data_IF_209446866709
#
_entry.id   IF_209446866709
#
_cell.length_a   1.000
_cell.length_b   1.000
_cell.length_c   1.000
_cell.angle_alpha   90.00
_cell.angle_beta   90.00
_cell.angle_gamma   90.00
#
_symmetry.space_group_name_H-M   'P 1'
#
loop_
_entity.id
_entity.type
_entity.pdbx_description
1 polymer ?
#
# COMPACT_ATOMS: atom_id res chain seq x y z
N UNK A 1 16.77 -1.85 -7.30
CA UNK A 1 15.74 -1.17 -7.43
C UNK A 1 15.98 0.04 -9.31
N UNK A 2 14.50 0.06 -9.57
CA UNK A 2 14.73 0.42 -11.27
C UNK A 2 13.95 1.35 -11.40
N UNK A 3 14.51 2.48 -12.14
CA UNK A 3 13.90 3.57 -12.20
C UNK A 3 13.70 3.98 -14.15
N UNK A 4 12.85 4.58 -13.85
CA UNK A 4 13.00 5.40 -15.49
C UNK A 4 13.38 6.73 -15.91
N UNK A 5 14.52 6.90 -17.12
CA UNK A 5 14.89 8.54 -17.10
C UNK A 5 13.67 9.51 -17.82
N UNK A 6 13.07 10.33 -17.06
CA UNK A 6 12.16 11.16 -18.10
C UNK A 6 12.36 11.64 -19.24
N UNK A 7 13.59 11.97 -19.65
CA UNK A 7 14.01 12.26 -21.05
C UNK A 7 13.46 11.36 -22.24
N UNK A 8 14.80 9.84 -21.49
CA UNK A 8 15.02 9.21 -22.49
C UNK A 8 14.02 7.92 -22.56
N UNK A 9 13.06 7.59 -21.48
CA UNK A 9 12.53 6.86 -21.17
C UNK A 9 13.82 5.28 -20.98
N UNK A 10 14.64 5.75 -20.44
CA UNK A 10 15.65 3.77 -20.45
C UNK A 10 15.63 3.92 -19.27
N UNK A 11 15.65 2.90 -18.52
CA UNK A 11 15.83 2.03 -17.35
C UNK A 11 17.38 2.39 -16.86
N UNK A 12 16.95 2.59 -15.65
CA UNK A 12 18.76 2.41 -14.85
C UNK A 12 18.23 1.84 -13.35
N UNK A 13 19.55 0.73 -12.79
CA UNK A 13 19.32 0.45 -11.76
C UNK A 13 20.31 0.91 -10.88
N UNK A 14 19.72 1.05 -9.85
CA UNK A 14 20.63 1.64 -8.46
C UNK A 14 20.26 0.37 -7.77
N UNK A 15 21.44 0.09 -6.76
CA UNK A 15 21.31 -0.89 -5.44
C UNK A 15 20.66 -0.63 -4.23
N UNK A 16 20.63 0.64 -4.08
CA UNK A 16 19.81 1.22 -2.77
C UNK A 16 18.73 1.92 -2.90
N UNK A 17 17.93 2.05 -2.32
CA UNK A 17 16.98 3.52 -2.31
C UNK A 17 17.69 4.77 -2.04
N UNK A 18 18.13 4.73 -1.05
CA UNK A 18 19.17 5.80 0.05
C UNK A 18 20.26 6.45 -0.53
N UNK A 19 20.67 5.62 -1.74
CA UNK A 19 21.43 6.31 -2.45
C UNK A 19 21.23 6.89 -4.16
N UNK A 20 19.61 6.13 -4.49
CA UNK A 20 18.83 6.80 -5.55
C UNK A 20 19.39 8.33 -5.40
N UNK A 21 19.12 8.85 -7.10
CA UNK A 21 18.58 10.17 -6.89
C UNK A 21 17.43 10.86 -6.90
N UNK A 22 17.03 11.98 -6.81
CA UNK A 22 15.32 12.24 -6.50
C UNK A 22 14.57 11.88 -7.13
N UNK A 23 13.71 11.27 -7.33
CA UNK A 23 12.67 10.52 -8.10
C UNK A 23 11.18 10.68 -8.13
N UNK A 24 10.19 10.57 -8.87
CA UNK A 24 8.94 10.75 -7.97
C UNK A 24 8.36 8.92 -8.69
N UNK A 25 7.15 9.35 -8.09
CA UNK A 25 6.81 7.79 -8.62
C UNK A 25 5.51 7.65 -8.75
N UNK A 26 4.46 7.54 -9.62
CA UNK A 26 3.20 7.03 -10.13
C UNK A 26 2.65 5.86 -9.66
N UNK A 27 1.38 6.06 -8.40
CA UNK A 27 0.68 5.48 -7.70
C UNK A 27 -0.91 5.33 -8.99
N UNK A 28 -1.52 4.51 -9.03
CA UNK A 28 -2.12 4.24 -9.97
C UNK A 28 -3.19 3.01 -9.77
N UNK A 29 -4.32 2.57 -10.56
CA UNK A 29 -4.91 0.83 -10.78
C UNK A 29 -4.22 0.65 -11.88
N UNK A 30 -4.07 -0.45 -11.74
CA UNK A 30 -3.75 -1.26 -12.75
C UNK A 30 -5.51 -1.52 -14.02
N UNK A 31 -4.65 -0.84 -15.27
CA UNK A 31 -5.93 -0.78 -15.82
C UNK A 31 -5.54 -2.13 -17.00
N UNK A 32 -6.36 -2.41 -18.34
CA UNK A 32 -6.52 -3.50 -18.63
C UNK A 32 -5.47 -3.31 -19.75
N UNK A 33 -5.07 -1.90 -20.23
CA UNK A 33 -3.97 -1.64 -21.02
C UNK A 33 -2.60 -1.29 -20.63
N UNK A 34 -2.12 -1.53 -19.22
CA UNK A 34 -0.82 -0.54 -19.02
C UNK A 34 0.51 -1.66 -19.32
N UNK A 35 1.65 -0.52 -19.63
CA UNK A 35 2.19 -1.27 -20.17
C UNK A 35 3.76 -2.14 -19.12
N UNK A 36 3.79 -3.32 -19.56
CA UNK A 36 4.08 -4.38 -18.32
C UNK A 36 6.13 -3.86 -18.78
N UNK A 37 6.76 -4.14 -17.85
CA UNK A 37 8.38 -4.05 -17.96
C UNK A 37 8.71 -4.82 -19.56
N UNK A 38 8.53 -5.90 -19.87
CA UNK A 38 8.50 -6.73 -20.90
C UNK A 38 8.44 -5.39 -22.32
N UNK A 39 6.70 -5.20 -22.46
CA UNK A 39 6.06 -4.56 -23.46
C UNK A 39 6.59 -3.21 -23.77
N UNK A 40 7.46 -2.59 -22.13
CA UNK A 40 8.34 -1.15 -22.03
C UNK A 40 9.57 -2.05 -22.96
N UNK A 41 10.15 -2.36 -22.70
CA UNK A 41 11.32 -2.94 -23.62
C UNK A 41 11.03 -3.13 -25.05
N UNK A 42 10.48 -3.62 -25.54
CA UNK A 42 10.00 -4.08 -26.98
C UNK A 42 9.41 -3.15 -27.70
N UNK A 43 8.38 -1.65 -26.96
CA UNK A 43 7.82 -0.67 -27.85
C UNK A 43 8.41 0.46 -27.26
N UNK A 44 9.81 1.05 -26.59
CA UNK A 44 10.18 1.98 -25.75
C UNK A 44 10.49 3.34 -27.13
N UNK A 45 11.02 2.75 -28.07
CA UNK A 45 11.52 3.38 -29.65
C UNK A 45 10.31 3.45 -30.35
N UNK A 46 9.31 2.70 -29.95
CA UNK A 46 7.75 3.16 -30.99
C UNK A 46 7.25 4.22 -30.18
N UNK A 47 7.67 5.17 -29.72
CA UNK A 47 6.65 5.85 -28.62
C UNK A 47 5.41 6.57 -28.78
N UNK A 48 4.42 6.20 -28.25
CA UNK A 48 3.03 6.95 -27.80
C UNK A 48 2.05 6.43 -28.60
N UNK A 49 1.62 4.92 -29.14
CA UNK A 49 0.58 4.62 -29.74
C UNK A 49 0.08 3.74 -28.75
N UNK A 50 -1.39 3.97 -28.21
CA UNK A 50 -1.86 2.68 -26.90
C UNK A 50 -2.10 3.89 -25.71
N UNK A 51 -3.25 3.34 -25.29
CA UNK A 51 -3.33 3.19 -24.12
C UNK A 51 -2.39 3.48 -22.58
N UNK A 52 -1.71 2.26 -22.91
CA UNK A 52 -0.56 1.90 -21.87
C UNK A 52 0.54 2.84 -21.39
N UNK A 53 1.27 3.33 -22.47
CA UNK A 53 1.88 4.45 -22.29
C UNK A 53 1.63 6.18 -21.97
N UNK A 54 0.23 6.38 -22.02
CA UNK A 54 -0.04 7.44 -21.75
C UNK A 54 0.07 8.52 -19.79
N UNK A 55 -0.24 7.61 -18.63
CA UNK A 55 0.61 7.58 -17.68
C UNK A 55 1.77 7.66 -17.46
N UNK A 56 2.55 6.66 -18.09
CA UNK A 56 3.90 6.63 -17.94
C UNK A 56 4.43 7.97 -18.59
N UNK A 57 4.09 8.51 -19.84
CA UNK A 57 4.03 10.28 -20.52
C UNK A 57 3.81 10.93 -19.32
N UNK A 58 2.85 10.54 -19.20
CA UNK A 58 2.28 11.83 -18.38
C UNK A 58 3.26 11.79 -16.99
N UNK A 59 3.32 10.70 -16.29
CA UNK A 59 4.46 10.83 -15.39
C UNK A 59 5.24 11.22 -15.15
N UNK A 60 6.33 11.03 -16.57
CA UNK A 60 7.20 11.27 -16.85
C UNK A 60 7.14 13.13 -16.92
N UNK A 61 6.28 13.59 -17.61
CA UNK A 61 6.21 15.20 -17.74
C UNK A 61 5.94 15.84 -16.45
N UNK A 62 4.68 15.06 -15.47
CA UNK A 62 4.84 15.68 -14.51
C UNK A 62 6.18 15.63 -13.42
N UNK A 63 7.03 14.76 -13.41
CA UNK A 63 8.47 14.41 -13.18
C UNK A 63 9.28 15.73 -12.97
N UNK A 64 9.20 16.11 -14.25
CA UNK A 64 10.31 17.40 -15.11
C UNK A 64 9.46 18.59 -14.79
N UNK A 65 8.17 18.70 -14.46
CA UNK A 65 7.64 19.79 -14.03
C UNK A 65 8.42 20.10 -12.60
N UNK A 66 8.61 18.99 -11.88
CA UNK A 66 9.42 19.45 -10.75
C UNK A 66 10.41 19.07 -10.85
N UNK A 67 11.36 19.58 -11.43
CA UNK A 67 12.50 19.19 -11.72
C UNK A 67 13.41 17.83 -11.78
N UNK A 68 12.34 16.69 -11.73
CA UNK A 68 12.45 14.97 -11.59
C UNK A 68 13.16 14.61 -12.75
N UNK A 69 14.53 14.38 -12.84
CA UNK A 69 14.63 13.34 -14.05
C UNK A 69 14.44 11.90 -13.68
N UNK A 70 13.87 11.23 -12.59
CA UNK A 70 13.66 9.73 -12.56
C UNK A 70 12.08 9.61 -12.46
N UNK A 71 11.68 8.75 -12.43
CA UNK A 71 10.14 8.13 -12.34
C UNK A 71 10.70 6.45 -12.21
N UNK A 72 9.53 6.12 -10.87
CA UNK A 72 9.39 4.87 -10.27
C UNK A 72 7.81 4.43 -11.13
N UNK A 73 7.32 3.24 -11.63
CA UNK A 73 6.15 2.48 -12.00
C UNK A 73 6.17 1.10 -11.59
N UNK A 74 5.31 0.94 -10.79
CA UNK A 74 5.25 -0.84 -10.37
C UNK A 74 5.14 -1.59 -11.65
N UNK A 75 4.25 -1.29 -12.69
CA UNK A 75 4.23 -2.00 -14.23
C UNK A 75 5.28 -2.50 -14.83
N UNK A 76 5.94 -0.94 -15.12
CA UNK A 76 7.24 -1.52 -15.75
C UNK A 76 8.59 -1.04 -15.53
N UNK A 77 8.86 -1.06 -14.16
CA UNK A 77 10.68 -1.17 -13.50
C UNK A 77 10.48 -2.24 -12.62
N UNK A 78 8.99 -3.22 -12.67
CA UNK A 78 9.42 -4.39 -11.59
C UNK A 78 9.30 -5.19 -13.02
N UNK A 79 10.28 -6.52 -13.09
CA UNK A 79 10.06 -7.55 -13.68
C UNK A 79 9.43 -8.36 -13.05
N UNK A 80 7.85 -8.54 -13.72
CA UNK A 80 7.20 -9.44 -12.83
C UNK A 80 7.41 -11.07 -13.35
N UNK A 81 8.23 -11.38 -14.22
CA UNK A 81 8.35 -12.58 -14.72
C UNK A 81 9.87 -13.14 -13.82
N UNK A 82 10.48 -12.41 -13.02
CA UNK A 82 11.67 -12.62 -12.47
C UNK A 82 10.87 -12.95 -10.84
N UNK A 83 10.90 -14.10 -10.25
CA UNK A 83 10.40 -14.48 -8.48
C UNK A 83 10.89 -13.66 -7.65
N UNK A 84 12.26 -13.88 -8.10
CA UNK A 84 13.81 -12.95 -6.86
C UNK A 84 13.33 -11.07 -7.04
N UNK A 85 13.20 -10.72 -8.30
CA UNK A 85 13.02 -9.45 -8.37
C UNK A 85 11.64 -8.83 -8.01
N UNK A 86 10.28 -9.48 -8.22
CA UNK A 86 9.22 -9.73 -7.82
C UNK A 86 9.13 -9.51 -6.10
N UNK A 87 10.00 -10.31 -5.65
CA UNK A 87 9.87 -10.79 -4.08
C UNK A 87 10.47 -9.81 -3.11
N UNK A 88 11.91 -9.41 -3.93
CA UNK A 88 12.70 -8.04 -3.24
C UNK A 88 11.53 -6.48 -3.37
N UNK A 89 11.32 -6.74 -4.66
CA UNK A 89 9.82 -5.19 -4.89
C UNK A 89 8.92 -5.19 -3.60
N UNK A 90 8.64 -6.28 -3.94
CA UNK A 90 7.47 -6.11 -2.63
C UNK A 90 7.44 -6.36 -1.22
N UNK A 91 8.69 -6.49 -0.87
CA UNK A 91 9.16 -6.44 0.42
C UNK A 91 9.85 -5.37 0.68
N UNK A 92 10.39 -4.16 -0.39
CA UNK A 92 10.91 -3.14 -0.56
C UNK A 92 9.89 -1.95 -0.69
N UNK A 93 8.94 -1.87 -1.05
CA UNK A 93 8.25 -1.18 -1.81
C UNK A 93 7.65 0.00 -1.09
N UNK A 94 7.17 -0.24 0.11
CA UNK A 94 6.72 0.93 1.23
C UNK A 94 8.14 2.00 1.71
N UNK A 95 9.07 1.66 1.40
CA UNK A 95 10.51 1.64 1.43
C UNK A 95 10.83 3.01 0.18
N UNK A 96 10.20 2.46 -0.60
CA UNK A 96 10.48 3.09 -2.01
C UNK A 96 9.53 4.44 -2.36
N UNK A 97 8.23 3.67 -1.68
CA UNK A 97 6.98 4.65 -1.39
C UNK A 97 7.44 6.49 -1.07
N UNK A 98 8.29 5.69 0.47
CA UNK A 98 8.72 6.66 1.21
C UNK A 98 9.48 7.39 0.87
N UNK A 99 11.20 7.27 0.20
CA UNK A 99 12.12 7.55 -0.32
C UNK A 99 11.76 8.51 -1.32
N UNK A 100 9.96 8.09 -1.79
CA UNK A 100 9.75 9.18 -3.03
C UNK A 100 9.89 10.63 -2.99
N UNK A 101 10.49 11.61 -3.89
CA UNK A 101 10.48 12.57 -3.87
C UNK A 101 9.25 13.88 -3.70
N UNK A 102 8.10 12.89 -4.96
CA UNK A 102 6.56 13.13 -5.51
C UNK A 102 6.19 11.35 -5.32
N UNK A 103 4.92 11.37 -5.21
CA UNK A 103 3.96 10.48 -5.35
C UNK A 103 2.56 10.96 -6.01
N UNK A 104 2.29 10.94 -7.33
CA UNK A 104 0.99 11.50 -8.32
C UNK A 104 0.49 10.12 -7.94
N UNK A 105 -0.70 10.27 -7.01
CA UNK A 105 -2.29 9.33 -7.17
C UNK A 105 -2.78 9.66 -8.65
N UNK A 106 -2.98 8.84 -9.53
CA UNK A 106 -4.34 9.33 -10.60
C UNK A 106 -5.11 8.00 -10.51
N UNK A 107 -5.95 8.79 -10.46
CA UNK A 107 -7.54 8.29 -9.84
C UNK A 107 -8.63 8.55 -11.25
N UNK A 108 -8.57 7.87 -11.69
CA UNK A 108 -9.56 7.57 -13.34
C UNK A 108 -10.81 7.53 -13.25
N UNK A 109 -11.04 7.61 -12.40
CA UNK A 109 -12.83 7.25 -11.66
C UNK A 109 -13.44 8.53 -11.28
N UNK A 110 -12.29 9.68 -11.07
CA UNK A 110 -13.22 11.05 -10.21
C UNK A 110 -12.83 11.71 -11.76
N UNK A 111 -13.95 12.52 -11.78
CA UNK A 111 -14.34 13.86 -13.25
C UNK A 111 -13.95 15.20 -12.95
N UNK A 112 -14.62 15.08 -11.21
CA UNK A 112 -14.56 16.40 -10.65
C UNK A 112 -13.37 17.02 -10.63
N UNK A 113 -13.53 18.59 -10.31
CA UNK A 113 -12.58 19.60 -9.66
C UNK A 113 -12.65 20.24 -8.41
N UNK A 114 -12.25 20.14 -7.78
CA UNK A 114 -12.39 20.73 -5.87
C UNK A 114 -13.21 21.98 -5.95
N UNK A 115 -13.45 21.99 -7.02
CA UNK A 115 -14.82 23.92 -7.40
C UNK A 115 -16.47 23.11 -7.76
N UNK A 116 -16.19 21.61 -8.26
CA UNK A 116 -17.36 21.61 -8.25
C UNK A 116 -18.03 21.07 -7.45
N UNK A 117 -19.40 21.13 -7.35
CA UNK A 117 -20.58 20.26 -5.93
C UNK A 117 -20.48 18.96 -6.51
N UNK A 118 -20.89 17.97 -5.28
CA UNK A 118 -20.25 16.76 -5.25
C UNK A 118 -18.45 16.28 -5.68
N UNK A 119 -17.67 16.99 -5.56
CA UNK A 119 -16.32 16.44 -5.33
C UNK A 119 -15.88 15.44 -4.69
N UNK A 120 -16.43 16.32 -3.26
CA UNK A 120 -15.59 15.63 -2.08
C UNK A 120 -16.18 13.60 -1.67
N UNK A 121 -17.79 14.19 -2.41
CA UNK A 121 -18.10 12.74 -2.41
C UNK A 121 -17.73 11.75 -3.81
N UNK A 122 -17.45 12.24 -4.67
CA UNK A 122 -16.59 11.45 -5.87
C UNK A 122 -15.59 10.72 -5.87
N UNK A 123 -14.45 11.95 -5.10
CA UNK A 123 -13.12 10.90 -4.47
C UNK A 123 -13.19 10.58 -3.55
N UNK A 124 -14.09 10.72 -2.50
CA UNK A 124 -14.31 9.91 -1.45
C UNK A 124 -14.31 8.11 -1.88
N UNK A 125 -15.56 8.08 -2.95
CA UNK A 125 -15.54 6.81 -3.53
C UNK A 125 -14.48 6.35 -4.25
N UNK A 126 -13.59 6.63 -4.67
CA UNK A 126 -12.66 6.37 -5.81
C UNK A 126 -12.36 5.01 -5.18
N UNK A 127 -11.95 4.26 -6.74
CA UNK A 127 -11.71 2.82 -6.44
C UNK A 127 -10.28 2.75 -5.92
N UNK A 128 -9.61 3.93 -6.23
CA UNK A 128 -8.36 4.22 -5.41
C UNK A 128 -7.90 3.89 -4.48
N UNK A 129 -8.95 4.03 -3.62
CA UNK A 129 -9.17 3.98 -1.64
C UNK A 129 -9.55 2.36 -1.47
N UNK A 130 -10.09 1.71 -2.25
CA UNK A 130 -10.70 0.33 -2.37
C UNK A 130 -9.28 -0.67 -2.20
N UNK A 131 -8.09 -0.78 -3.28
CA UNK A 131 -6.96 -1.52 -3.21
C UNK A 131 -6.15 -1.63 -2.19
N UNK A 132 -6.11 -2.48 -2.08
CA UNK A 132 -4.89 -3.40 -0.94
C UNK A 132 -3.44 -2.57 -1.13
N UNK A 133 -3.26 -2.18 -2.30
CA UNK A 133 -1.78 -1.88 -2.55
C UNK A 133 -1.90 -0.53 -2.26
N UNK A 134 -2.77 0.27 -2.54
CA UNK A 134 -2.98 1.87 -2.15
C UNK A 134 -2.60 2.02 -0.74
N UNK A 135 -3.13 1.34 0.29
CA UNK A 135 -2.90 1.92 1.77
C UNK A 135 -1.50 2.18 1.82
N UNK A 136 -0.19 1.59 1.41
CA UNK A 136 1.20 2.20 1.34
C UNK A 136 1.75 3.16 0.50
N UNK A 137 0.78 2.93 -0.61
CA UNK A 137 0.86 4.11 -1.37
C UNK A 137 -0.10 5.85 -0.72
N UNK A 138 -0.75 5.59 0.33
CA UNK A 138 -1.23 7.20 0.95
C UNK A 138 -0.09 7.52 2.36
N UNK A 139 0.10 6.28 2.53
CA UNK A 139 0.72 6.10 3.96
C UNK A 139 2.45 6.41 3.90
N UNK A 140 2.94 5.93 2.88
CA UNK A 140 3.94 6.23 3.22
C UNK A 140 4.74 7.14 2.43
N UNK A 141 4.49 7.88 1.29
CA UNK A 141 4.72 8.96 0.75
C UNK A 141 4.57 9.99 1.65
N UNK A 142 6.01 11.20 1.95
CA UNK A 142 6.00 12.54 2.67
C UNK A 142 4.46 13.39 2.01
N UNK A 143 4.85 13.53 0.00
CA UNK A 143 3.99 14.24 -0.53
C UNK A 143 3.61 13.19 -1.53
N UNK A 144 2.47 13.70 -1.50
CA UNK A 144 1.25 12.88 -2.58
C UNK A 144 0.48 13.87 -3.21
N UNK A 145 0.07 13.96 -4.54
CA UNK A 145 -0.77 14.27 -5.05
C UNK A 145 -1.35 13.65 -6.17
N UNK A 146 -2.68 14.34 -6.05
CA UNK A 146 -3.60 13.62 -6.45
C UNK A 146 -4.15 13.99 -7.99
N UNK A 147 -4.36 13.36 -8.70
CA UNK A 147 -4.66 13.73 -10.41
C UNK A 147 -6.04 13.13 -10.58
N UNK A 148 -7.22 13.68 -11.38
CA UNK A 148 -8.25 13.20 -11.92
C UNK A 148 -8.32 12.57 -12.83
N UNK A 149 -9.39 12.28 -13.55
CA UNK A 149 -9.15 11.25 -14.94
C UNK A 149 -8.63 11.79 -16.16
N UNK A 150 -9.16 13.47 -16.03
CA UNK A 150 -8.17 14.45 -16.89
C UNK A 150 -6.38 15.24 -16.63
N UNK A 151 -6.09 13.96 -15.84
CA UNK A 151 -5.15 14.33 -15.28
C UNK A 151 -4.90 15.87 -14.39
N UNK A 152 -5.41 16.63 -14.09
CA UNK A 152 -5.44 17.80 -13.64
C UNK A 152 -5.81 17.53 -11.73
N UNK A 153 -4.59 18.47 -11.20
CA UNK A 153 -4.18 18.67 -9.90
C UNK A 153 -5.66 18.75 -9.18
N UNK A 154 -5.94 17.66 -8.55
CA UNK A 154 -7.16 18.15 -7.37
C UNK A 154 -6.90 17.85 -5.98
N UNK A 155 -5.38 18.31 -5.75
CA UNK A 155 -5.23 18.65 -4.30
C UNK A 155 -3.74 17.63 -4.04
N UNK A 156 -3.59 18.12 -2.61
CA UNK A 156 -2.26 17.26 -1.70
C UNK A 156 -3.16 16.28 -1.10
N UNK A 157 -2.36 15.95 -0.24
CA UNK A 157 -2.66 14.90 0.75
C UNK A 157 -3.32 15.48 2.11
N UNK A 158 -2.72 16.43 2.05
CA UNK A 158 -3.28 17.74 3.31
C UNK A 158 -4.12 18.35 2.79
N UNK A 159 -4.52 19.13 1.64
CA UNK A 159 -5.58 19.92 1.25
C UNK A 159 -6.75 18.42 1.37
N UNK A 160 -6.65 17.94 0.92
CA UNK A 160 -7.84 16.43 0.86
C UNK A 160 -7.68 15.83 2.42
N UNK A 161 -7.20 16.13 3.63
CA UNK A 161 -7.11 14.99 4.55
C UNK A 161 -8.60 14.72 4.84
N UNK A 162 -9.04 15.45 4.67
CA UNK A 162 -10.65 14.88 5.40
C UNK A 162 -11.46 14.35 4.41
N UNK A 163 -11.18 14.48 3.25
CA UNK A 163 -11.57 13.21 2.16
C UNK A 163 -11.13 12.15 2.49
N UNK A 164 -9.41 12.16 2.07
CA UNK A 164 -9.00 10.99 2.43
C UNK A 164 -9.61 10.14 3.61
N UNK A 165 -9.54 11.00 4.59
CA UNK A 165 -9.45 10.23 6.13
C UNK A 165 -11.17 9.58 6.39
N UNK A 166 -12.18 10.20 5.54
CA UNK A 166 -13.47 9.75 5.33
C UNK A 166 -12.84 8.24 4.44
N UNK A 167 -12.66 8.39 3.29
CA UNK A 167 -12.09 7.51 2.06
C UNK A 167 -11.61 6.24 2.80
N UNK A 168 -10.34 6.40 3.68
CA UNK A 168 -9.76 5.42 4.43
C UNK A 168 -9.97 4.79 5.62
N UNK A 169 -10.58 5.53 6.34
CA UNK A 169 -11.03 5.17 7.96
C UNK A 169 -9.67 5.95 9.07
N UNK A 170 -8.56 6.31 8.35
CA UNK A 170 -7.19 6.70 8.26
C UNK A 170 -6.78 8.19 9.20
N UNK A 171 -6.85 8.47 10.66
CA UNK A 171 -6.79 9.26 11.22
C UNK A 171 -5.90 10.34 10.57
N UNK A 172 -6.56 11.55 10.55
CA UNK A 172 -5.14 12.39 9.78
C UNK A 172 -4.21 12.90 10.16
N UNK A 173 -3.59 12.45 11.47
CA UNK A 173 -1.96 12.66 11.91
C UNK A 173 -1.49 11.42 11.69
N UNK A 174 -2.01 10.33 11.20
CA UNK A 174 -0.90 9.02 10.11
C UNK A 174 -0.81 9.73 9.11
N UNK A 175 -1.98 10.40 8.28
CA UNK A 175 -1.77 10.68 6.90
C UNK A 175 -1.21 11.64 6.69
N UNK A 176 -0.93 13.27 7.74
CA UNK A 176 0.03 13.82 7.58
C UNK A 176 1.17 13.67 8.52
N UNK A 177 1.57 11.99 8.86
CA UNK A 177 2.83 11.74 8.93
C UNK A 177 3.07 12.55 10.78
N UNK A 178 2.04 13.19 11.48
CA UNK A 178 2.14 13.67 12.53
C UNK A 178 2.27 12.82 13.96
N UNK A 179 1.97 11.40 13.22
CA UNK A 179 1.66 10.37 14.20
C UNK A 179 2.62 9.12 13.09
N UNK A 180 3.61 7.75 13.81
CA UNK A 180 4.11 7.15 13.22
C UNK A 180 3.03 5.99 12.90
N UNK A 181 2.91 5.84 11.95
CA UNK A 181 2.01 4.39 11.01
C UNK A 181 2.21 3.08 12.18
N UNK A 182 3.73 2.94 12.60
CA UNK A 182 4.66 1.86 13.73
C UNK A 182 3.81 2.35 15.16
N UNK A 183 2.73 3.41 15.50
CA UNK A 183 2.18 3.93 16.74
C UNK A 183 1.15 2.97 17.01
N UNK A 184 0.04 2.86 15.91
CA UNK A 184 -0.97 2.52 15.68
C UNK A 184 -1.19 0.91 15.74
N UNK A 185 -1.98 0.35 16.62
CA UNK A 185 -2.39 -0.61 17.52
C UNK A 185 -1.91 -1.68 16.04
N UNK A 186 -1.51 -3.32 16.15
CA UNK A 186 -2.12 -3.85 15.06
C UNK A 186 -3.38 -3.96 14.39
N UNK A 187 -4.38 -3.87 15.43
CA UNK A 187 -6.02 -3.86 15.12
C UNK A 187 -6.09 -2.91 14.40
N UNK A 188 -5.59 -1.71 14.49
CA UNK A 188 -6.24 -0.16 13.72
C UNK A 188 -5.24 -0.53 12.48
N UNK A 189 -4.30 -0.83 12.21
CA UNK A 189 -3.29 -1.27 11.05
C UNK A 189 -3.99 -1.89 10.43
N UNK A 190 -4.72 -3.31 10.89
CA UNK A 190 -5.59 -4.02 9.88
C UNK A 190 -7.13 -3.67 9.39
N UNK A 191 -7.38 -2.62 10.78
CA UNK A 191 -8.77 -2.31 10.22
C UNK A 191 -8.50 -1.24 8.85
N UNK A 192 -7.44 -0.21 8.72
CA UNK A 192 -7.41 0.37 7.21
C UNK A 192 -7.17 -0.56 6.13
N UNK A 193 -7.09 -1.93 5.83
CA UNK A 193 -6.92 -2.70 5.18
C UNK A 193 -8.19 -3.25 4.72
N UNK A 194 -8.87 -3.91 6.18
CA UNK A 194 -10.36 -4.41 5.89
C UNK A 194 -11.29 -4.40 5.31
N UNK A 195 -11.29 -3.22 4.20
CA UNK A 195 -12.46 -3.04 3.05
C UNK A 195 -11.83 -2.43 2.22
N UNK A 196 -10.40 -3.02 2.00
CA UNK A 196 -9.45 -3.01 0.92
C UNK A 196 -9.72 -4.20 0.03
N UNK A 197 -9.41 -4.24 -1.02
CA UNK A 197 -9.82 -5.79 -2.23
C UNK A 197 -8.36 -5.95 -2.76
N UNK A 198 -7.82 -6.91 -3.20
CA UNK A 198 -6.66 -7.88 -3.98
C UNK A 198 -7.25 -8.65 -5.27
N UNK A 199 -6.28 -8.33 -5.97
CA UNK A 199 -6.89 -9.24 -7.26
C UNK A 199 -6.45 -10.88 -6.82
N UNK A 200 -5.43 -10.87 -6.36
CA UNK A 200 -4.72 -12.18 -6.23
C UNK A 200 -5.28 -12.19 -4.32
N UNK A 201 -5.34 -13.36 -3.68
CA UNK A 201 -5.87 -14.04 -2.58
C UNK A 201 -4.25 -13.48 -1.63
N UNK A 202 -3.25 -13.69 -1.62
CA UNK A 202 -2.12 -13.51 -1.43
C UNK A 202 -1.51 -12.22 -0.84
N UNK A 203 -2.22 -11.17 -2.03
CA UNK A 203 -2.35 -10.24 -1.93
C UNK A 203 -2.95 -9.10 -0.81
N UNK A 204 -3.69 -9.79 -0.05
CA UNK A 204 -4.10 -9.09 1.13
C UNK A 204 -3.81 -9.19 2.64
N UNK A 205 -1.89 -10.03 2.08
CA UNK A 205 -1.53 -9.94 2.72
C UNK A 205 0.15 -9.34 2.51
N UNK A 206 0.30 -9.74 1.11
CA UNK A 206 1.46 -9.01 0.77
C UNK A 206 1.75 -7.33 0.49
N UNK A 207 0.68 -6.88 0.40
CA UNK A 207 -0.07 -5.23 0.33
C UNK A 207 0.44 -4.73 1.75
N UNK A 208 0.75 -5.47 2.78
CA UNK A 208 0.49 -5.38 4.50
C UNK A 208 2.20 -5.11 4.84
N UNK A 209 3.30 -6.10 4.42
CA UNK A 209 4.50 -5.81 4.70
C UNK A 209 4.87 -4.96 5.27
N UNK A 210 4.98 -3.56 4.32
CA UNK A 210 5.71 -2.36 4.88
C UNK A 210 5.18 -1.78 5.93
N UNK A 211 3.82 -2.14 5.95
CA UNK A 211 2.78 -1.23 7.45
C UNK A 211 3.55 -1.78 8.34
N UNK A 212 3.50 -3.18 8.21
CA UNK A 212 3.73 -4.07 9.36
C UNK A 212 5.46 -4.20 9.53
N UNK A 213 6.42 -3.42 9.04
CA UNK A 213 7.65 -3.51 8.88
C UNK A 213 8.13 -4.92 9.23
N UNK A 214 7.34 -6.06 8.36
CA UNK A 214 7.96 -7.39 7.99
C UNK A 214 8.36 -8.11 6.79
N UNK A 215 9.19 -9.26 6.77
CA UNK A 215 9.77 -9.68 5.36
C UNK A 215 9.55 -11.02 5.21
N UNK A 216 8.74 -11.55 4.36
CA UNK A 216 8.35 -12.95 4.14
C UNK A 216 8.52 -13.00 2.75
N UNK A 217 9.31 -14.82 2.35
CA UNK A 217 9.39 -15.05 0.51
C UNK A 217 7.62 -14.87 0.23
N UNK A 218 7.74 -14.30 -0.83
CA UNK A 218 6.29 -14.81 -1.48
C UNK A 218 5.80 -15.93 -1.93
N UNK A 219 4.80 -16.79 -1.65
CA UNK A 219 4.64 -18.06 -2.30
C UNK A 219 3.00 -17.73 -2.77
N UNK A 220 3.08 -17.28 -4.36
CA UNK A 220 1.30 -17.10 -4.88
C UNK A 220 1.62 -18.61 -5.44
N UNK A 221 -0.24 -19.06 -4.65
CA UNK A 221 -0.51 -20.29 -4.93
C UNK A 221 -0.99 -21.10 -3.66
N UNK A 222 -0.95 -20.49 -2.59
CA UNK A 222 -1.17 -20.38 -0.96
C UNK A 222 -2.20 -20.01 -0.61
N UNK A 223 -2.65 -18.92 -0.89
CA UNK A 223 -4.16 -18.66 -0.47
C UNK A 223 -4.39 -17.72 0.70
N UNK A 224 -5.13 -18.05 1.49
CA UNK A 224 -5.09 -17.69 2.43
C UNK A 224 -4.26 -17.67 3.74
N UNK A 225 -2.90 -18.38 3.76
CA UNK A 225 -1.96 -18.83 4.40
C UNK A 225 -0.85 -17.98 4.29
N UNK A 226 -1.33 -16.93 3.14
CA UNK A 226 -0.14 -16.33 3.23
C UNK A 226 -0.57 -15.15 4.41
N UNK A 227 -1.54 -14.65 4.82
CA UNK A 227 -1.95 -13.81 6.00
C UNK A 227 -1.78 -14.54 7.03
N UNK A 228 -2.08 -15.61 7.37
CA UNK A 228 -1.57 -16.23 8.89
C UNK A 228 -0.15 -16.13 8.73
N UNK A 229 0.37 -16.77 7.60
CA UNK A 229 2.33 -16.16 7.84
C UNK A 229 2.57 -14.61 7.74
N UNK A 230 1.43 -13.51 7.52
CA UNK A 230 2.21 -12.23 7.94
C UNK A 230 1.67 -12.19 9.34
N UNK A 231 0.23 -12.85 10.06
CA UNK A 231 0.06 -12.84 11.28
C UNK A 231 1.52 -13.28 12.21
N UNK A 232 1.82 -14.12 12.12
CA UNK A 232 3.25 -15.18 12.54
C UNK A 232 4.19 -13.96 12.52
N UNK A 233 4.48 -13.71 11.67
CA UNK A 233 5.43 -12.42 11.24
C UNK A 233 5.45 -11.48 12.00
N UNK A 234 4.14 -10.62 12.27
CA UNK A 234 4.09 -9.92 13.10
C UNK A 234 4.23 -10.39 14.65
N UNK A 235 3.34 -11.37 15.06
CA UNK A 235 3.73 -11.84 16.45
C UNK A 235 4.98 -11.89 16.97
N UNK A 236 5.78 -12.03 15.90
CA UNK A 236 7.49 -12.25 16.18
C UNK A 236 8.18 -11.17 16.61
N UNK A 237 7.65 -10.07 16.23
CA UNK A 237 8.46 -8.57 16.11
C UNK A 237 7.01 -7.41 17.25
N UNK A 238 5.92 -7.97 18.25
CA UNK A 238 5.17 -7.26 18.83
C UNK A 238 4.87 -7.95 20.25
N UNK A 239 4.36 -7.58 21.13
CA UNK A 239 3.59 -7.58 22.00
C UNK A 239 2.24 -7.32 21.81
N UNK A 240 1.93 -6.74 20.61
CA UNK A 240 0.40 -5.97 20.93
C UNK A 240 -0.48 -7.23 20.69
N UNK A 241 -1.38 -7.50 21.93
CA UNK A 241 -2.75 -8.23 21.82
C UNK A 241 -4.08 -7.99 20.92
N UNK A 242 -3.45 -6.81 20.39
CA UNK A 242 -4.69 -6.39 19.36
C UNK A 242 -4.70 -7.43 18.36
N UNK A 243 -3.71 -8.04 17.90
CA UNK A 243 -3.26 -8.73 16.71
C UNK A 243 -4.91 -10.30 16.77
N UNK A 244 -5.26 -10.21 18.11
CA UNK A 244 -6.35 -11.04 18.45
C UNK A 244 -7.46 -10.40 18.78
N UNK A 245 -7.63 -9.21 18.71
CA UNK A 245 -8.95 -8.54 18.43
C UNK A 245 -9.63 -7.88 16.85
N UNK A 246 -10.30 -9.42 16.62
CA UNK A 246 -11.28 -9.64 15.43
C UNK A 246 -11.99 -10.10 15.85
N UNK A 247 -13.38 -10.38 14.98
CA UNK A 247 -14.49 -11.16 14.89
C UNK A 247 -15.11 -11.01 13.45
N UNK A 248 -15.54 -11.80 13.49
CA UNK A 248 -16.45 -12.40 12.06
C UNK A 248 -17.69 -13.42 12.45
N UNK A 249 -18.59 -13.41 11.88
CA UNK A 249 -19.81 -13.85 11.75
C UNK A 249 -19.80 -15.78 11.60
N UNK A 250 -19.56 -16.78 12.55
CA UNK A 250 -19.50 -18.23 12.66
C UNK A 250 -20.27 -18.52 10.73
N UNK A 251 -20.76 -18.11 10.01
CA UNK A 251 -22.08 -17.91 8.61
C UNK A 251 -20.58 -17.66 7.81
N UNK A 252 -19.87 -16.51 7.85
CA UNK A 252 -19.07 -16.24 7.23
C UNK A 252 -16.92 -17.28 6.83
N UNK A 253 -16.93 -17.27 8.34
CA UNK A 253 -15.74 -18.33 8.39
C UNK A 253 -15.40 -19.30 8.31
N UNK A 254 -16.70 -20.05 7.67
CA UNK A 254 -17.38 -21.39 6.76
C UNK A 254 -16.27 -22.48 7.79
N UNK A 255 -15.19 -23.01 7.18
CA UNK A 255 -14.38 -24.15 7.96
C UNK A 255 -13.24 -23.29 8.86
N UNK A 256 -12.84 -21.77 8.37
CA UNK A 256 -11.91 -21.51 9.49
C UNK A 256 -11.95 -21.50 10.93
N UNK A 257 -11.33 -22.70 11.10
CA UNK A 257 -10.79 -23.11 12.97
C UNK A 257 -9.71 -22.70 13.39
N UNK A 258 -9.46 -21.48 13.62
CA UNK A 258 -8.30 -20.64 14.03
C UNK A 258 -8.00 -20.08 14.97
N UNK A 259 -6.87 -19.69 15.94
CA UNK A 259 -7.05 -18.08 16.74
C UNK A 259 -6.49 -16.84 15.47
N UNK A 260 -6.24 -17.42 14.76
CA UNK A 260 -5.36 -15.84 13.55
C UNK A 260 -6.10 -15.94 12.46
N UNK A 261 -6.92 -14.31 12.22
CA UNK A 261 -7.76 -13.96 11.23
C UNK A 261 -7.26 -14.54 10.02
N UNK A 262 -8.88 -14.79 9.03
CA UNK A 262 -8.51 -15.15 7.27
C UNK A 262 -8.23 -14.12 6.56
N UNK A 263 -8.74 -13.01 7.16
CA UNK A 263 -8.09 -11.99 6.54
C UNK A 263 -8.42 -10.87 7.13
N UNK A 264 -7.69 -9.24 6.69
CA UNK A 264 -7.79 -8.24 7.43
C UNK A 264 -9.01 -7.36 7.29
N UNK A 265 -10.31 -8.45 7.06
CA UNK A 265 -11.97 -7.88 6.54
C UNK A 265 -12.28 -8.25 8.45
N UNK A 266 -11.92 -9.07 8.64
CA UNK A 266 -12.03 -9.36 10.18
C UNK A 266 -11.83 -8.64 11.40
N UNK A 267 -11.15 -7.16 11.05
CA UNK A 267 -10.93 -6.64 11.91
C UNK A 267 -11.57 -5.00 11.21
N UNK A 268 -12.67 -4.83 10.99
CA UNK A 268 -13.50 -4.29 10.42
C UNK A 268 -14.47 -3.35 11.39
N UNK A 269 -14.62 -4.69 11.94
CA UNK A 269 -15.25 -4.15 13.38
C UNK A 269 -14.70 -3.70 14.95
N UNK A 270 -13.51 -4.17 14.89
CA UNK A 270 -12.40 -3.32 16.05
C UNK A 270 -12.47 -2.62 16.23
N UNK A 271 -13.41 -1.87 17.18
CA UNK A 271 -13.40 -0.27 18.01
C UNK A 271 -12.15 -0.09 18.59
N UNK A 272 -11.54 1.44 17.40
CA UNK A 272 -10.68 2.05 18.08
C UNK A 272 -10.70 2.69 19.88
N UNK A 273 -11.51 2.55 20.57
CA UNK A 273 -11.74 2.73 21.80
C UNK A 273 -11.54 1.85 22.67
N UNK A 274 -11.30 0.18 22.12
CA UNK A 274 -11.24 -0.98 23.53
C UNK A 274 -9.85 -1.05 23.08
N UNK A 275 -9.21 -0.70 22.48
CA UNK A 275 -7.63 -1.14 22.20
C UNK A 275 -6.57 -0.27 22.59
N UNK A 276 -6.51 0.16 23.55
CA UNK A 276 -5.72 0.98 24.06
C UNK A 276 -4.47 -0.24 24.02
N UNK A 277 -3.38 0.53 23.74
CA UNK A 277 -1.90 -0.57 24.00
C UNK A 277 -1.64 -0.17 24.85
N UNK A 278 -1.38 -0.48 26.57
CA UNK A 278 -0.99 -0.51 27.49
C UNK A 278 0.47 -0.75 27.55
N UNK A 279 0.75 0.55 27.08
CA UNK A 279 2.14 1.04 27.20
C UNK A 279 2.75 1.34 28.40
N UNK A 280 3.72 0.26 29.14
CA UNK A 280 4.77 0.90 30.48
C UNK A 280 4.00 -0.44 31.24
N UNK A 281 3.95 -1.55 31.56
CA UNK A 281 3.32 -2.47 32.49
C UNK A 281 4.51 -3.54 31.67
N UNK A 282 5.33 -4.26 32.67
CA UNK A 282 6.39 -5.21 32.43
C UNK A 282 5.15 -6.65 32.20
N UNK A 283 5.07 -6.93 30.89
CA UNK A 283 4.18 -7.81 30.02
C UNK A 283 5.32 -8.54 29.69
N UNK A 284 4.72 -10.02 29.82
CA UNK A 284 6.14 -11.36 29.31
C UNK A 284 5.29 -10.78 27.15
N UNK A 285 6.28 -11.20 26.61
CA UNK A 285 5.77 -11.47 25.01
C UNK A 285 5.10 -13.19 24.69
N UNK A 286 4.18 -12.81 23.98
CA UNK A 286 3.49 -13.94 23.64
C UNK A 286 4.35 -15.00 22.54
N UNK A 287 4.34 -16.04 21.99
CA UNK A 287 4.84 -16.92 21.44
C UNK A 287 3.79 -17.72 20.61
N UNK A 288 4.48 -18.19 19.30
CA UNK A 288 3.64 -19.48 18.73
C UNK A 288 4.30 -20.18 18.71
N UNK A 289 3.59 -21.85 19.61
CA UNK A 289 4.30 -22.93 19.82
C UNK A 289 4.18 -23.88 18.90
N UNK A 290 4.27 -25.16 18.58
CA UNK A 290 3.58 -26.60 17.72
C UNK A 290 2.47 -26.83 19.13
N UNK A 291 2.05 -26.12 20.03
CA UNK A 291 1.27 -26.38 20.87
C UNK A 291 -0.49 -25.20 20.58
N UNK A 292 -0.05 -23.99 20.28
CA UNK A 292 -0.76 -23.15 19.86
C UNK A 292 0.24 -22.14 20.44
N UNK A 293 -0.78 -20.53 20.87
CA UNK A 293 -0.28 -19.49 21.58
C UNK A 293 0.12 -20.21 23.10
N UNK A 294 1.59 -19.48 23.14
CA UNK A 294 1.72 -19.32 24.90
C UNK A 294 1.79 -17.52 25.31
N UNK A 295 0.43 -17.27 25.75
CA UNK A 295 0.42 -15.62 26.37
C UNK A 295 0.23 -16.10 27.69
N UNK A 296 1.01 -14.97 28.47
CA UNK A 296 0.99 -14.84 30.51
C UNK A 296 0.21 -13.46 30.15
N UNK A 297 -1.06 -13.81 31.02
CA UNK A 297 -1.42 -12.18 31.15
C UNK A 297 -1.24 -11.93 32.64
N UNK A 298 -1.23 -10.40 32.21
CA UNK A 298 -1.16 -10.03 33.57
C UNK A 298 -2.35 -9.48 34.67
N UNK A 299 -2.35 -10.18 35.74
CA UNK A 299 -3.40 -10.45 36.94
C UNK A 299 -3.01 -9.22 37.65
#
# INVERSE_FOLDING_TARGET
>A
FRLINTIDLSFHEFEHVESAPRYAIVSHRWGKDEITYQKFLADRYQSGQGNGWFKTIKGCNLARSFELSWVWIDTCCIDKKSSSELSEAVNSMYSWYSHSHECYAFLPDVLLTPTDEGFAEEFEKSVWFTRGWTLQEVLAPRRLLFYNAKFQLIGDKQQRRAEVAAATGIHANYLLGLDKVQDASVAERMKWAALRQSTRREDNAYCLLGIFDVNMPLLYGEGAKAFVRLQLEIIKKTDDESIFAWWQDMAELGSWTGLLAPTPKAFASSSDETIKILRGHWRQPFSMTNKGLKLKLSV
#
